data_IF_238702507539
#
_entry.id   IF_238702507539
#
_cell.length_a   1.000
_cell.length_b   1.000
_cell.length_c   1.000
_cell.angle_alpha   90.00
_cell.angle_beta   90.00
_cell.angle_gamma   90.00
#
_symmetry.space_group_name_H-M   'P 1'
#
loop_
_entity.id
_entity.type
_entity.pdbx_description
1 polymer ?
#
# COMPACT_ATOMS: atom_id res chain seq x y z
N UNK A 1 8.23 38.37 16.31
CA UNK A 1 7.51 37.80 14.67
C UNK A 1 7.28 36.35 14.96
N UNK A 2 6.02 35.96 15.24
CA UNK A 2 5.64 34.91 15.06
C UNK A 2 5.37 33.94 13.67
N UNK A 3 6.42 32.87 13.22
CA UNK A 3 6.52 32.51 11.87
C UNK A 3 5.31 31.67 11.65
N UNK A 4 4.98 31.56 10.63
CA UNK A 4 3.72 30.99 9.94
C UNK A 4 3.85 29.76 9.64
N UNK A 5 3.68 28.33 9.95
CA UNK A 5 3.90 27.22 8.97
C UNK A 5 3.51 27.43 7.51
N UNK A 6 3.68 26.65 6.54
CA UNK A 6 3.03 26.84 5.14
C UNK A 6 2.18 25.28 5.48
N UNK A 7 1.14 25.25 5.34
CA UNK A 7 0.48 24.37 4.83
C UNK A 7 0.30 23.77 3.73
N UNK A 8 0.98 22.44 3.47
CA UNK A 8 1.21 21.19 2.18
C UNK A 8 0.20 20.33 1.94
N UNK A 9 -0.30 20.18 0.55
CA UNK A 9 -0.74 19.09 0.44
C UNK A 9 -0.54 18.40 -0.14
N UNK A 10 -1.49 17.25 -0.41
CA UNK A 10 -1.27 15.66 -0.86
C UNK A 10 -0.20 15.86 -2.25
N UNK A 11 -1.32 17.17 -3.40
CA UNK A 11 -0.75 17.45 -4.73
C UNK A 11 0.44 18.01 -4.50
N UNK A 12 0.56 18.32 -3.92
CA UNK A 12 2.22 19.60 -4.01
C UNK A 12 3.40 18.50 -3.41
N UNK A 13 3.14 17.33 -2.74
CA UNK A 13 3.78 16.56 -2.17
C UNK A 13 4.08 15.43 -3.43
N UNK A 14 2.91 15.05 -3.96
CA UNK A 14 3.08 14.27 -5.71
C UNK A 14 4.12 15.07 -6.31
N UNK A 15 3.72 16.28 -6.50
CA UNK A 15 4.50 17.02 -8.00
C UNK A 15 5.90 16.78 -7.43
N UNK A 16 6.26 17.17 -6.32
CA UNK A 16 7.51 17.34 -5.35
C UNK A 16 8.11 16.46 -5.75
N UNK A 17 7.82 15.19 -5.72
CA UNK A 17 8.17 13.54 -5.69
C UNK A 17 8.58 13.06 -7.16
N UNK A 18 7.42 14.01 -8.33
CA UNK A 18 7.90 13.51 -9.41
C UNK A 18 9.02 14.44 -10.26
N UNK A 19 9.07 15.58 -9.77
CA UNK A 19 9.50 16.66 -10.57
C UNK A 19 11.63 17.00 -10.16
N UNK A 20 11.38 16.34 -8.39
CA UNK A 20 12.52 16.85 -7.88
C UNK A 20 13.09 15.75 -7.85
N UNK A 21 12.35 14.42 -7.46
CA UNK A 21 13.00 13.18 -6.93
C UNK A 21 13.05 12.01 -8.43
N UNK A 22 12.45 12.45 -9.21
CA UNK A 22 12.49 11.84 -10.27
C UNK A 22 11.46 10.35 -10.31
N UNK A 23 10.57 10.23 -9.34
CA UNK A 23 9.48 9.97 -9.03
C UNK A 23 8.71 9.52 -10.31
N UNK A 24 8.43 8.48 -10.96
CA UNK A 24 7.78 8.17 -12.07
C UNK A 24 6.12 7.65 -11.43
N UNK A 25 5.40 8.69 -11.63
CA UNK A 25 3.82 8.84 -10.81
C UNK A 25 3.28 7.74 -12.08
N UNK A 26 3.25 7.75 -13.30
CA UNK A 26 2.36 7.30 -13.92
C UNK A 26 3.06 5.67 -14.18
N UNK A 27 4.28 5.47 -14.69
CA UNK A 27 4.23 4.05 -13.98
C UNK A 27 4.33 3.36 -12.86
N UNK A 28 3.85 4.02 -11.92
CA UNK A 28 3.09 3.47 -10.71
C UNK A 28 2.11 3.02 -10.40
N UNK A 29 1.12 4.17 -11.18
CA UNK A 29 0.51 3.52 -11.95
C UNK A 29 -0.46 2.92 -12.23
N UNK A 30 0.54 2.35 -13.53
CA UNK A 30 0.42 1.15 -14.14
C UNK A 30 0.97 -0.18 -13.61
N UNK A 31 1.51 0.49 -12.99
CA UNK A 31 2.07 -1.12 -12.33
C UNK A 31 0.96 -1.43 -10.92
N UNK A 32 0.20 -0.64 -10.64
CA UNK A 32 -0.72 -0.67 -9.65
C UNK A 32 -1.99 -1.21 -10.37
N UNK A 33 -2.41 -0.72 -11.35
CA UNK A 33 -3.70 -1.31 -12.39
C UNK A 33 -3.35 -2.76 -12.92
N UNK A 34 -2.05 -2.95 -13.22
CA UNK A 34 -1.57 -4.14 -13.59
C UNK A 34 -1.31 -5.15 -12.69
N UNK A 35 -1.40 -5.40 -11.51
CA UNK A 35 -1.81 -5.69 -10.21
C UNK A 35 -2.58 -6.05 -9.98
N UNK A 36 -3.80 -5.47 -10.29
CA UNK A 36 -4.95 -5.16 -9.63
C UNK A 36 -6.10 -5.99 -10.53
N UNK A 37 -5.91 -6.28 -12.33
CA UNK A 37 -6.39 -6.41 -13.27
C UNK A 37 -7.00 -7.83 -12.88
N UNK A 38 -6.23 -8.96 -12.58
CA UNK A 38 -7.13 -10.17 -12.19
C UNK A 38 -8.04 -9.92 -11.06
N UNK A 39 -7.91 -9.23 -10.29
CA UNK A 39 -8.97 -8.99 -8.96
C UNK A 39 -9.99 -8.41 -9.57
N UNK A 40 -9.93 -7.31 -10.55
CA UNK A 40 -10.89 -6.91 -11.18
C UNK A 40 -12.10 -7.79 -12.03
N UNK A 41 -11.16 -8.60 -12.58
CA UNK A 41 -11.63 -9.21 -13.39
C UNK A 41 -12.48 -10.45 -12.94
N UNK A 42 -12.41 -10.38 -11.28
CA UNK A 42 -12.75 -11.86 -10.52
C UNK A 42 -13.92 -11.43 -9.78
N UNK A 43 -14.30 -9.86 -10.08
CA UNK A 43 -15.09 -8.92 -9.00
C UNK A 43 -14.71 -9.12 -7.47
N UNK A 44 -13.06 -8.86 -7.51
CA UNK A 44 -13.31 -9.30 -5.92
C UNK A 44 -12.63 -7.31 -5.50
N UNK A 45 -12.82 -7.47 -4.08
CA UNK A 45 -13.18 -6.13 -3.15
C UNK A 45 -11.48 -5.97 -2.72
N UNK A 46 -10.91 -6.93 -2.90
CA UNK A 46 -9.75 -6.55 -2.10
C UNK A 46 -8.39 -7.05 -3.24
N UNK A 47 -6.75 -7.14 -3.38
CA UNK A 47 -5.83 -8.07 -4.01
C UNK A 47 -5.15 -7.82 -2.59
N UNK A 48 -4.27 -8.53 -2.61
CA UNK A 48 -3.24 -8.79 -1.19
C UNK A 48 -1.91 -9.31 -2.37
N UNK A 49 -0.84 -8.26 -2.95
CA UNK A 49 0.34 -8.34 -3.16
C UNK A 49 1.62 -7.16 -3.08
N UNK A 50 2.70 -8.03 -2.69
CA UNK A 50 3.90 -7.14 -3.06
C UNK A 50 4.08 -6.71 -1.40
N UNK A 51 3.35 -7.30 -0.42
CA UNK A 51 3.05 -6.64 1.14
C UNK A 51 2.04 -5.82 1.42
N UNK A 52 1.04 -5.59 0.15
CA UNK A 52 0.38 -4.43 0.48
C UNK A 52 -1.02 -5.44 0.33
N UNK A 53 -2.44 -4.45 0.93
CA UNK A 53 -3.60 -4.86 -0.08
C UNK A 53 -4.09 -3.30 -0.48
N UNK A 54 -4.66 -3.67 -1.75
CA UNK A 54 -5.00 -2.74 -2.58
C UNK A 54 -6.29 -2.94 -2.67
N UNK A 55 -7.43 -2.05 -2.06
CA UNK A 55 -9.07 -2.47 -2.01
C UNK A 55 -9.24 -1.82 -2.99
N UNK A 56 -10.34 -2.51 -3.79
CA UNK A 56 -11.15 -2.03 -4.94
C UNK A 56 -12.77 -1.72 -4.66
N UNK A 57 -13.07 -0.79 -5.55
CA UNK A 57 -14.62 -0.18 -5.73
C UNK A 57 -14.87 0.00 -7.35
N UNK A 58 -15.78 -1.40 -7.70
CA UNK A 58 -15.80 -1.62 -8.93
C UNK A 58 -14.72 -1.98 -9.97
N UNK A 59 -14.22 -1.02 -10.59
CA UNK A 59 -12.93 -1.01 -10.91
C UNK A 59 -11.78 -0.30 -10.79
N UNK A 60 -12.01 0.55 -9.62
CA UNK A 60 -10.78 1.66 -9.15
C UNK A 60 -10.34 0.83 -8.08
N UNK A 61 -9.12 1.20 -7.98
CA UNK A 61 -8.56 0.44 -6.93
C UNK A 61 -8.41 2.03 -6.08
N UNK A 62 -8.85 2.24 -4.72
CA UNK A 62 -9.64 3.32 -3.78
C UNK A 62 -8.66 3.78 -2.69
N UNK A 63 -7.51 2.64 -2.35
CA UNK A 63 -7.23 2.94 -1.44
C UNK A 63 -6.07 1.83 -1.29
N UNK A 64 -4.53 1.53 -0.99
CA UNK A 64 -3.49 0.70 -0.63
C UNK A 64 -3.18 0.58 1.20
N UNK A 65 -3.23 -0.52 1.55
CA UNK A 65 -2.77 -0.96 2.92
C UNK A 65 -1.89 -1.55 3.03
N UNK A 66 -0.73 -1.44 4.40
CA UNK A 66 0.36 -2.17 4.50
C UNK A 66 -0.71 -3.81 4.86
N UNK A 67 0.11 -4.78 4.54
CA UNK A 67 -0.17 -6.45 5.22
C UNK A 67 0.38 -5.85 6.82
N UNK A 68 0.20 -6.33 7.83
CA UNK A 68 0.45 -6.36 8.78
C UNK A 68 0.27 -7.83 9.39
N UNK A 69 1.68 -8.50 9.49
CA UNK A 69 1.80 -9.86 9.85
C UNK A 69 1.53 -9.98 11.21
N UNK A 70 0.51 -10.64 11.48
CA UNK A 70 0.05 -11.49 12.95
C UNK A 70 1.31 -11.70 13.54
N UNK A 71 1.99 -11.89 14.76
CA UNK A 71 2.69 -12.49 15.54
C UNK A 71 2.04 -13.86 15.39
N UNK A 72 2.96 -14.61 14.85
CA UNK A 72 2.56 -16.08 15.28
C UNK A 72 2.50 -16.19 16.70
N UNK A 73 1.54 -16.91 17.46
CA UNK A 73 2.32 -17.19 18.92
C UNK A 73 2.46 -18.68 19.13
N UNK A 74 3.90 -18.27 19.89
CA UNK A 74 4.48 -19.44 19.86
C UNK A 74 3.99 -20.94 19.79
N UNK A 75 4.16 -21.73 18.88
CA UNK A 75 3.46 -23.34 19.20
C UNK A 75 3.76 -24.14 20.25
N UNK A 76 2.96 -24.01 20.55
CA UNK A 76 2.72 -24.81 22.31
C UNK A 76 3.44 -26.24 22.18
N UNK A 77 3.72 -26.66 20.89
CA UNK A 77 5.09 -27.89 20.74
C UNK A 77 5.98 -27.43 21.18
N UNK A 78 6.69 -26.57 21.55
CA UNK A 78 8.38 -26.55 22.09
C UNK A 78 8.36 -26.10 22.98
N UNK A 79 7.23 -26.15 24.08
CA UNK A 79 7.66 -26.33 25.88
C UNK A 79 7.82 -27.73 26.12
N UNK A 80 7.36 -28.80 25.45
CA UNK A 80 7.66 -30.59 25.84
C UNK A 80 8.83 -30.95 25.56
N UNK A 81 10.10 -30.22 25.11
CA UNK A 81 11.56 -30.64 24.77
C UNK A 81 12.19 -29.65 25.32
N UNK A 82 11.80 -29.31 26.63
CA UNK A 82 13.24 -28.32 27.68
C UNK A 82 13.58 -29.76 28.76
N UNK A 83 14.77 -30.10 28.71
CA UNK A 83 15.14 -30.97 29.19
C UNK A 83 15.13 -30.70 30.86
#
# INVERSE_FOLDING_TARGET
MTAREPIVTDHAVVRYLERVHGLDVAAVREHIAGRAATAVELGAIAVQIEGVRMHLADVTVVTVTPIRRRKRKADRRDLREAP
#
